data_IF_434351041263
#
_entry.id   IF_434351041263
#
_cell.length_a   1.000
_cell.length_b   1.000
_cell.length_c   1.000
_cell.angle_alpha   90.00
_cell.angle_beta   90.00
_cell.angle_gamma   90.00
#
_symmetry.space_group_name_H-M   'P 1'
#
loop_
_entity.id
_entity.type
_entity.pdbx_description
1 polymer ?
#
# COMPACT_ATOMS: atom_id res chain seq x y z
N UNK A 1 -1.69 -3.72 -22.60
CA UNK A 1 -0.08 -4.57 -22.07
C UNK A 1 -0.97 -6.05 -21.44
N UNK A 2 -0.20 -6.92 -21.60
CA UNK A 2 -1.23 -7.91 -21.75
C UNK A 2 -1.85 -8.50 -20.56
N UNK A 3 -3.00 -9.37 -20.54
CA UNK A 3 -3.62 -10.15 -19.36
C UNK A 3 -2.78 -10.80 -18.52
N UNK A 4 -2.92 -11.38 -17.29
CA UNK A 4 -2.04 -11.74 -16.28
C UNK A 4 -2.00 -13.27 -16.86
N UNK A 5 -0.93 -13.48 -17.68
CA UNK A 5 -0.84 -14.67 -18.80
C UNK A 5 -0.43 -15.99 -18.19
N UNK A 6 -1.88 -16.48 -17.68
CA UNK A 6 -1.65 -17.74 -16.80
C UNK A 6 -0.43 -18.67 -17.35
N UNK A 7 0.48 -19.59 -15.64
CA UNK A 7 1.59 -19.91 -16.36
C UNK A 7 2.07 -21.23 -15.66
N UNK A 8 2.33 -22.32 -16.30
CA UNK A 8 2.23 -23.27 -15.52
C UNK A 8 3.22 -23.72 -14.72
N UNK A 9 2.95 -23.91 -13.29
CA UNK A 9 3.21 -23.95 -11.93
C UNK A 9 4.89 -24.78 -12.44
N UNK A 10 4.61 -25.78 -13.07
CA UNK A 10 5.85 -26.83 -13.06
C UNK A 10 6.66 -26.85 -14.35
N UNK A 11 6.77 -26.07 -15.35
CA UNK A 11 7.84 -25.67 -16.10
C UNK A 11 7.63 -24.10 -16.69
N UNK A 12 6.57 -23.37 -16.02
CA UNK A 12 6.61 -21.90 -16.29
C UNK A 12 6.08 -21.38 -17.99
N UNK A 13 5.75 -22.56 -18.73
CA UNK A 13 4.92 -22.59 -19.81
C UNK A 13 3.82 -21.73 -20.25
N UNK A 14 3.77 -20.80 -20.70
CA UNK A 14 2.44 -20.09 -21.34
C UNK A 14 1.16 -21.21 -22.19
N UNK A 15 1.75 -22.22 -22.73
CA UNK A 15 1.04 -22.68 -23.28
C UNK A 15 -0.18 -24.04 -22.51
N UNK A 16 -1.66 -23.37 -22.13
CA UNK A 16 -2.03 -24.02 -21.54
C UNK A 16 -3.72 -23.96 -21.86
N UNK A 17 -4.03 -25.09 -21.96
CA UNK A 17 -5.61 -25.92 -22.62
C UNK A 17 -6.62 -25.70 -21.27
N UNK A 18 -7.79 -25.51 -21.02
CA UNK A 18 -8.85 -25.53 -20.12
C UNK A 18 -9.24 -26.76 -20.44
N UNK A 19 -9.44 -27.36 -19.38
CA UNK A 19 -9.85 -29.08 -19.28
C UNK A 19 -11.26 -28.76 -18.29
N UNK A 20 -11.90 -28.27 -18.57
CA UNK A 20 -13.30 -28.14 -18.07
C UNK A 20 -13.13 -27.83 -16.29
N UNK A 21 -14.39 -27.77 -16.11
CA UNK A 21 -14.61 -27.22 -14.27
C UNK A 21 -14.41 -28.60 -13.16
N UNK A 22 -13.70 -28.13 -11.99
CA UNK A 22 -13.54 -28.76 -11.07
C UNK A 22 -14.82 -28.59 -9.77
N UNK A 23 -15.54 -28.78 -9.77
CA UNK A 23 -16.69 -28.72 -8.64
C UNK A 23 -15.78 -28.80 -7.05
N UNK A 24 -15.70 -27.75 -5.96
CA UNK A 24 -15.59 -27.80 -4.85
C UNK A 24 -16.52 -27.51 -4.15
N UNK A 25 -16.53 -27.95 -2.72
CA UNK A 25 -17.58 -28.00 -1.65
C UNK A 25 -18.18 -26.10 -1.75
N UNK A 26 -17.47 -24.75 -1.73
CA UNK A 26 -17.94 -23.59 -2.16
C UNK A 26 -16.97 -23.22 -3.04
N UNK A 27 -16.46 -23.84 -3.81
CA UNK A 27 -16.16 -22.90 -4.51
C UNK A 27 -15.96 -24.12 -6.09
N UNK A 28 -15.89 -23.64 -7.27
CA UNK A 28 -15.61 -23.79 -8.77
C UNK A 28 -14.51 -23.71 -9.01
N UNK A 29 -13.50 -24.34 -10.02
CA UNK A 29 -12.01 -23.77 -10.17
C UNK A 29 -11.67 -24.32 -11.79
N UNK A 30 -11.03 -23.61 -12.65
CA UNK A 30 -10.86 -24.13 -13.64
C UNK A 30 -9.62 -25.12 -14.04
N UNK A 31 -10.22 -26.56 -13.82
CA UNK A 31 -8.80 -27.32 -15.02
C UNK A 31 -8.36 -26.91 -16.02
N UNK A 32 -6.92 -27.16 -15.82
CA UNK A 32 -5.89 -26.46 -16.68
C UNK A 32 -5.20 -27.48 -16.95
N UNK A 33 -4.63 -27.77 -18.31
CA UNK A 33 -3.50 -28.62 -18.88
C UNK A 33 -2.40 -28.06 -19.44
N UNK A 34 -1.30 -27.76 -18.82
CA UNK A 34 0.09 -27.16 -20.11
C UNK A 34 0.21 -28.35 -20.94
N UNK A 35 0.46 -27.59 -22.19
CA UNK A 35 0.67 -28.21 -23.19
C UNK A 35 2.18 -28.78 -22.95
N UNK A 36 3.38 -28.17 -22.73
CA UNK A 36 4.23 -28.35 -22.63
C UNK A 36 5.29 -29.92 -21.76
N UNK A 37 4.66 -29.68 -20.64
CA UNK A 37 5.15 -30.92 -19.46
C UNK A 37 3.69 -31.67 -19.28
N UNK A 38 2.70 -31.34 -19.90
CA UNK A 38 1.81 -32.57 -20.30
C UNK A 38 0.62 -32.35 -18.22
N UNK A 39 1.40 -31.69 -17.76
CA UNK A 39 0.58 -32.09 -15.97
C UNK A 39 -0.44 -31.30 -15.91
N UNK A 40 -1.47 -31.26 -15.08
CA UNK A 40 -2.81 -30.63 -14.82
C UNK A 40 -2.17 -30.47 -13.60
N UNK A 41 -3.29 -28.84 -13.37
CA UNK A 41 -3.63 -27.76 -12.29
C UNK A 41 -4.53 -27.21 -12.32
N UNK A 42 -5.17 -26.23 -11.41
CA UNK A 42 -6.59 -25.40 -11.21
C UNK A 42 -6.37 -24.06 -11.10
N UNK A 43 -6.80 -23.12 -11.23
CA UNK A 43 -6.56 -21.87 -11.25
C UNK A 43 -6.83 -20.92 -9.87
N UNK A 44 -7.39 -21.83 -9.15
CA UNK A 44 -7.39 -21.88 -7.55
C UNK A 44 -6.23 -21.07 -7.10
N UNK A 45 -6.50 -20.03 -6.44
CA UNK A 45 -5.39 -19.21 -5.95
C UNK A 45 -4.65 -19.34 -4.32
N UNK A 46 -5.90 -20.00 -3.80
CA UNK A 46 -5.54 -20.87 -2.59
C UNK A 46 -5.43 -22.32 -2.85
N UNK A 47 -3.75 -23.08 -2.48
CA UNK A 47 -4.15 -24.35 -2.70
C UNK A 47 -4.82 -25.07 -1.31
N UNK A 48 -5.37 -26.15 -1.31
CA UNK A 48 -5.82 -26.78 -0.23
C UNK A 48 -6.85 -26.40 0.58
N UNK A 49 -7.80 -25.16 0.23
CA UNK A 49 -8.09 -24.19 1.20
C UNK A 49 -9.89 -24.67 0.39
N UNK A 50 -10.54 -24.41 1.27
CA UNK A 50 -12.49 -24.77 0.68
C UNK A 50 -12.66 -23.91 0.39
N UNK A 51 -12.74 -22.39 1.62
CA UNK A 51 -12.76 -21.59 1.12
C UNK A 51 -12.56 -20.72 0.28
N UNK A 52 -13.24 -19.88 -0.48
CA UNK A 52 -12.22 -19.09 -1.23
C UNK A 52 -11.75 -17.77 -1.12
N UNK A 53 -10.63 -17.25 -1.19
CA UNK A 53 -9.51 -16.64 -0.80
C UNK A 53 -9.84 -15.25 -0.03
N UNK A 54 -10.93 -14.68 -0.97
CA UNK A 54 -11.59 -12.80 -0.42
C UNK A 54 -12.65 -13.31 0.87
N UNK A 55 -13.03 -14.81 1.10
CA UNK A 55 -13.79 -14.98 2.34
C UNK A 55 -12.32 -15.23 3.47
N UNK A 56 -11.31 -15.86 3.27
CA UNK A 56 -10.50 -15.86 4.10
C UNK A 56 -9.88 -14.88 4.79
N UNK A 57 -9.53 -13.61 3.52
CA UNK A 57 -8.71 -12.73 3.98
C UNK A 57 -9.80 -11.44 4.30
N UNK A 58 -10.92 -11.24 3.96
CA UNK A 58 -12.03 -10.36 4.47
C UNK A 58 -12.35 -10.93 6.00
N UNK A 59 -12.19 -11.98 6.20
CA UNK A 59 -12.40 -12.41 7.93
C UNK A 59 -11.71 -11.92 8.97
N UNK A 60 -10.15 -12.37 8.67
CA UNK A 60 -9.09 -11.91 8.90
C UNK A 60 -9.35 -10.35 9.31
N UNK A 61 -9.55 -9.81 8.30
CA UNK A 61 -9.05 -7.76 8.04
C UNK A 61 -10.39 -7.43 8.73
N UNK A 62 -11.58 -8.22 8.86
CA UNK A 62 -12.58 -7.76 9.96
C UNK A 62 -12.49 -7.74 11.09
N UNK A 63 -12.40 -8.67 11.39
CA UNK A 63 -11.36 -9.55 13.19
C UNK A 63 -10.66 -8.15 13.70
N UNK A 64 -9.38 -8.27 13.16
CA UNK A 64 -8.49 -7.47 12.94
C UNK A 64 -9.27 -6.07 13.33
N UNK A 65 -10.15 -5.39 12.60
CA UNK A 65 -10.67 -3.96 13.16
C UNK A 65 -11.19 -3.98 14.05
N UNK A 66 -11.47 -5.20 14.97
CA UNK A 66 -11.94 -4.83 16.47
C UNK A 66 -13.57 -6.04 16.37
N UNK A 67 -13.55 -6.38 15.98
CA UNK A 67 -14.59 -7.50 15.58
C UNK A 67 -14.72 -8.67 16.03
N UNK A 68 -15.65 -9.19 16.86
CA UNK A 68 -15.57 -10.25 17.73
C UNK A 68 -15.42 -11.42 16.82
N UNK A 69 -15.26 -13.31 16.89
CA UNK A 69 -15.45 -14.26 15.88
C UNK A 69 -17.07 -14.08 15.71
N UNK A 70 -18.28 -14.50 16.65
CA UNK A 70 -19.16 -14.44 16.04
C UNK A 70 -19.43 -13.23 15.34
N UNK A 71 -19.59 -11.55 15.34
CA UNK A 71 -19.90 -10.29 14.54
C UNK A 71 -19.16 -10.88 13.36
N UNK A 72 -18.03 -10.92 13.33
CA UNK A 72 -17.11 -11.27 11.90
C UNK A 72 -17.91 -12.48 11.05
N UNK A 73 -17.90 -13.91 11.72
CA UNK A 73 -19.16 -14.40 11.16
C UNK A 73 -20.25 -13.84 10.50
N UNK A 74 -21.34 -13.09 11.22
CA UNK A 74 -22.20 -12.20 10.82
C UNK A 74 -22.07 -11.31 9.78
N UNK A 75 -21.10 -10.69 9.78
CA UNK A 75 -20.60 -9.99 8.57
C UNK A 75 -20.31 -10.75 7.16
N UNK A 76 -19.10 -11.28 7.05
CA UNK A 76 -19.19 -12.64 5.96
C UNK A 76 -20.62 -13.40 5.91
N UNK A 77 -21.30 -13.92 6.16
CA UNK A 77 -22.58 -14.45 6.11
C UNK A 77 -23.70 -13.17 5.61
N UNK A 78 -23.37 -12.33 5.94
CA UNK A 78 -24.36 -10.81 5.21
C UNK A 78 -24.07 -10.60 3.85
N UNK A 79 -22.46 -10.01 3.81
CA UNK A 79 -21.94 -9.80 3.12
C UNK A 79 -21.69 -10.69 1.81
N UNK A 80 -21.20 -12.30 1.88
CA UNK A 80 -20.80 -13.18 1.02
C UNK A 80 -21.71 -14.26 1.01
N UNK A 81 -22.77 -14.15 1.25
CA UNK A 81 -23.77 -14.89 2.07
C UNK A 81 -23.12 -16.90 2.13
N UNK A 82 -22.55 -16.47 3.06
CA UNK A 82 -21.11 -17.70 3.25
C UNK A 82 -21.03 -17.77 4.61
N UNK A 83 -21.17 -18.95 5.60
CA UNK A 83 -21.30 -18.84 6.60
C UNK A 83 -20.21 -19.53 6.78
N UNK A 84 -19.50 -18.36 8.23
CA UNK A 84 -17.67 -19.36 8.72
C UNK A 84 -18.14 -19.59 9.94
N UNK A 85 -17.89 -20.89 10.54
CA UNK A 85 -18.13 -21.23 12.02
C UNK A 85 -16.73 -20.61 12.51
N UNK A 86 -17.03 -20.18 13.87
CA UNK A 86 -15.87 -19.65 14.90
C UNK A 86 -14.35 -20.61 14.86
N UNK A 87 -14.76 -21.72 14.96
CA UNK A 87 -13.30 -22.52 14.68
C UNK A 87 -12.38 -22.27 13.82
N UNK A 88 -13.24 -22.19 12.74
CA UNK A 88 -12.39 -22.53 11.12
C UNK A 88 -11.99 -20.97 11.08
N UNK A 89 -12.60 -19.26 12.22
CA UNK A 89 -11.64 -18.27 12.03
C UNK A 89 -10.93 -18.35 12.89
N UNK A 90 -10.68 -18.84 13.99
CA UNK A 90 -9.67 -19.29 14.93
C UNK A 90 -8.55 -19.58 14.48
N UNK A 91 -8.38 -20.95 13.70
CA UNK A 91 -7.94 -21.67 12.78
C UNK A 91 -7.06 -20.35 11.69
N UNK A 92 -7.78 -19.58 10.86
CA UNK A 92 -7.09 -18.91 10.35
C UNK A 92 -6.00 -17.95 10.37
N UNK A 93 -6.91 -17.30 11.63
CA UNK A 93 -6.09 -16.39 12.49
C UNK A 93 -4.98 -16.81 13.70
N UNK A 94 -4.69 -18.21 13.68
CA UNK A 94 -3.42 -18.97 14.10
C UNK A 94 -2.82 -19.02 13.08
N UNK A 95 -3.09 -19.22 11.70
CA UNK A 95 -2.19 -19.88 10.36
C UNK A 95 -1.92 -18.25 9.88
N UNK A 96 -2.33 -17.32 9.77
CA UNK A 96 -1.45 -16.28 9.80
C UNK A 96 -1.05 -14.79 10.55
N UNK A 97 -0.77 -15.37 11.87
CA UNK A 97 -0.72 -14.37 12.83
C UNK A 97 0.54 -13.94 12.64
N UNK A 98 1.80 -14.61 11.82
CA UNK A 98 2.91 -14.02 11.82
C UNK A 98 3.06 -13.19 10.58
N UNK A 99 1.78 -12.96 10.07
CA UNK A 99 2.02 -12.11 8.60
C UNK A 99 0.79 -11.09 9.21
N UNK A 100 -0.19 -11.16 9.22
CA UNK A 100 -0.86 -10.56 9.88
C UNK A 100 -0.78 -9.91 11.36
N UNK A 101 0.32 -8.86 11.36
CA UNK A 101 0.91 -8.63 12.48
C UNK A 101 0.24 -7.66 13.50
N UNK A 102 -0.83 -7.04 12.58
CA UNK A 102 -1.70 -6.19 13.74
C UNK A 102 -2.36 -6.63 14.74
N UNK A 103 -3.10 -8.15 14.52
CA UNK A 103 -3.48 -8.94 16.08
C UNK A 103 -2.79 -8.89 17.47
N UNK A 104 -1.16 -8.34 16.90
CA UNK A 104 -0.87 -7.89 18.33
C UNK A 104 -1.08 -6.42 19.13
N UNK A 105 -2.03 -6.03 18.41
CA UNK A 105 -2.33 -4.65 18.94
C UNK A 105 -3.77 -4.54 19.04
N UNK A 106 -4.77 -5.55 18.66
CA UNK A 106 -6.00 -5.49 18.54
C UNK A 106 -6.92 -5.40 19.61
N UNK A 107 -6.00 -6.00 20.85
CA UNK A 107 -6.79 -6.23 22.02
C UNK A 107 -6.41 -4.63 22.88
N UNK A 108 -5.49 -3.89 22.34
CA UNK A 108 -5.26 -2.71 23.04
C UNK A 108 -6.22 -1.54 22.41
N UNK A 109 -6.05 -2.08 20.70
CA UNK A 109 -7.19 -0.76 19.92
C UNK A 109 -8.71 -1.27 20.13
N UNK A 110 -9.16 -2.27 20.18
CA UNK A 110 -10.01 -2.67 20.73
C UNK A 110 -10.77 -2.07 21.85
N UNK A 111 -9.73 -1.37 22.96
CA UNK A 111 -10.27 -0.83 23.98
C UNK A 111 -10.92 0.30 24.11
N UNK A 112 -10.13 1.27 22.57
CA UNK A 112 -10.13 2.34 22.26
C UNK A 112 -10.53 2.88 21.30
N UNK A 113 -11.40 1.98 20.40
CA UNK A 113 -11.64 2.30 18.95
C UNK A 113 -13.37 1.13 18.95
N UNK A 114 -14.13 1.95 18.21
CA UNK A 114 -15.05 1.04 17.85
C UNK A 114 -14.61 -0.02 16.41
N UNK A 115 -15.09 -0.71 16.01
CA UNK A 115 -14.84 -1.19 14.28
C UNK A 115 -14.90 -0.49 13.77
N UNK A 116 -16.23 0.76 13.60
CA UNK A 116 -16.30 1.61 12.79
C UNK A 116 -15.35 2.88 12.90
N UNK A 117 -14.90 3.09 13.97
CA UNK A 117 -14.18 4.12 14.24
C UNK A 117 -12.50 4.02 14.10
N UNK A 118 -11.97 2.68 14.07
CA UNK A 118 -10.61 2.60 14.16
C UNK A 118 -10.17 3.04 12.41
N UNK A 119 -10.22 2.99 11.36
CA UNK A 119 -9.99 3.46 10.25
C UNK A 119 -11.06 4.43 9.43
N UNK A 120 -10.55 5.91 9.67
CA UNK A 120 -11.31 6.93 9.13
C UNK A 120 -10.71 7.08 7.46
N UNK A 121 -11.93 6.75 6.05
CA UNK A 121 -11.79 6.80 4.93
C UNK A 121 -12.19 8.01 4.45
N UNK A 122 -11.78 8.58 3.56
CA UNK A 122 -12.26 9.73 2.81
C UNK A 122 -11.58 9.65 1.10
N UNK A 123 -13.21 9.72 0.57
CA UNK A 123 -13.05 10.02 -0.99
C UNK A 123 -12.65 11.43 -1.66
N UNK A 124 -12.05 11.57 -2.45
CA UNK A 124 -11.00 12.56 -2.99
C UNK A 124 -11.51 12.50 -4.77
N UNK A 125 -11.62 13.46 -5.02
CA UNK A 125 -11.68 13.46 -6.62
C UNK A 125 -10.41 14.73 -6.98
N UNK A 126 -9.45 13.81 -7.30
CA UNK A 126 -8.09 14.73 -8.01
C UNK A 126 -7.79 14.31 -9.26
N UNK A 127 -7.67 15.32 -9.94
CA UNK A 127 -7.57 14.83 -11.28
C UNK A 127 -8.61 14.49 -12.43
N UNK A 128 -9.72 14.36 -12.00
CA UNK A 128 -10.95 13.68 -12.21
C UNK A 128 -10.47 11.89 -11.70
N UNK A 129 -10.08 11.87 -10.89
CA UNK A 129 -9.85 10.28 -10.30
C UNK A 129 -10.44 10.17 -8.91
N UNK A 130 -10.41 9.61 -8.61
CA UNK A 130 -11.34 9.02 -6.83
C UNK A 130 -10.11 8.34 -6.26
N UNK A 131 -9.73 9.25 -5.79
CA UNK A 131 -8.75 8.46 -4.94
C UNK A 131 -9.65 8.15 -2.73
N UNK A 132 -9.12 7.07 -2.44
CA UNK A 132 -9.66 6.17 -0.89
C UNK A 132 -8.23 6.48 -0.03
N UNK A 133 -8.09 8.11 0.25
CA UNK A 133 -7.64 8.11 1.42
C UNK A 133 -8.20 7.78 2.96
N UNK A 134 -7.32 6.80 3.77
CA UNK A 134 -6.91 5.96 4.80
C UNK A 134 -6.41 6.52 5.74
N UNK A 135 -6.80 6.46 7.11
CA UNK A 135 -5.77 6.23 8.37
C UNK A 135 -6.66 5.11 9.32
N UNK A 136 -5.60 4.89 9.84
CA UNK A 136 -5.70 3.76 11.02
C UNK A 136 -5.11 4.90 12.73
N UNK A 137 -6.59 5.12 13.25
CA UNK A 137 -6.56 6.10 14.75
C UNK A 137 -5.74 5.26 15.19
N UNK A 138 -6.05 4.13 15.45
CA UNK A 138 -5.18 3.69 16.80
C UNK A 138 -3.69 3.70 16.44
N UNK A 139 -3.43 2.70 15.39
CA UNK A 139 -1.84 2.60 15.18
C UNK A 139 -0.98 4.01 15.07
N UNK A 140 -1.78 4.94 14.55
CA UNK A 140 -1.18 6.81 14.55
C UNK A 140 -1.03 7.02 15.99
N UNK A 141 -1.60 7.40 16.38
CA UNK A 141 -1.55 7.54 17.81
C UNK A 141 -0.91 6.52 18.51
N UNK A 142 -1.17 5.06 18.79
CA UNK A 142 -0.65 4.31 19.32
C UNK A 142 1.33 4.54 18.97
N UNK A 143 1.94 4.54 17.70
CA UNK A 143 2.99 4.50 17.29
C UNK A 143 3.68 6.09 17.15
N UNK A 144 2.97 7.17 17.34
CA UNK A 144 3.22 8.83 17.47
C UNK A 144 3.35 8.71 19.31
N UNK A 145 2.93 8.26 20.03
CA UNK A 145 2.40 9.00 21.43
C UNK A 145 3.40 9.29 21.70
N UNK A 146 4.75 8.72 22.16
CA UNK A 146 6.28 8.60 22.47
C UNK A 146 7.23 9.52 21.89
N UNK A 147 6.87 10.59 20.46
CA UNK A 147 7.72 11.12 19.76
C UNK A 147 6.87 12.18 18.78
N UNK A 148 7.96 13.54 19.37
CA UNK A 148 6.99 14.52 18.93
C UNK A 148 7.38 15.07 17.77
N UNK A 149 8.22 14.30 16.86
CA UNK A 149 8.53 14.64 15.69
C UNK A 149 7.20 13.58 14.34
N UNK A 150 7.00 12.33 14.97
CA UNK A 150 5.74 11.33 14.69
C UNK A 150 4.55 11.82 14.62
N UNK A 151 4.65 13.06 16.39
CA UNK A 151 3.13 14.26 16.07
C UNK A 151 2.92 15.18 15.43
N UNK A 152 4.07 15.71 14.66
CA UNK A 152 3.87 16.68 13.85
C UNK A 152 3.62 15.75 12.43
N UNK A 153 3.95 14.30 12.14
CA UNK A 153 3.12 13.69 10.88
C UNK A 153 1.53 13.59 11.15
N UNK A 154 1.56 13.13 12.45
CA UNK A 154 -0.39 12.75 12.76
C UNK A 154 -0.69 13.96 12.49
N UNK A 155 -0.46 15.35 13.09
CA UNK A 155 -1.08 16.77 12.50
C UNK A 155 -1.46 17.13 11.16
N UNK A 156 -0.28 16.23 9.82
CA UNK A 156 -0.15 16.69 8.51
C UNK A 156 -1.01 15.59 8.19
N UNK A 157 -1.03 14.22 8.94
CA UNK A 157 -2.15 12.97 8.20
C UNK A 157 -4.32 13.87 8.78
N UNK A 158 -3.82 14.03 9.28
CA UNK A 158 -5.49 14.90 10.80
C UNK A 158 -5.69 15.76 9.72
N UNK A 159 -4.86 17.08 9.22
CA UNK A 159 -5.35 17.82 8.30
C UNK A 159 -5.69 17.58 7.23
N UNK A 160 -5.40 16.57 6.30
CA UNK A 160 -5.79 16.38 5.23
C UNK A 160 -7.03 16.31 4.83
N UNK A 161 -8.26 15.51 5.46
CA UNK A 161 -9.57 15.69 5.21
C UNK A 161 -10.55 17.06 5.50
N UNK A 162 -9.48 17.85 6.13
CA UNK A 162 -10.60 19.35 6.50
C UNK A 162 -9.86 20.12 5.27
N UNK A 163 -10.62 21.39 5.84
CA UNK A 163 -10.73 22.61 4.41
C UNK A 163 -9.54 23.36 4.88
N UNK A 164 -8.25 22.99 5.69
CA UNK A 164 -7.01 23.30 5.24
C UNK A 164 -6.28 23.02 4.64
N UNK A 165 -6.45 22.03 4.19
CA UNK A 165 -5.84 20.90 3.14
C UNK A 165 -6.06 21.64 1.75
N UNK A 166 -4.57 21.74 0.72
CA UNK A 166 -5.19 22.22 -0.24
C UNK A 166 -5.46 21.82 -1.63
N UNK A 167 -6.75 21.14 -1.73
CA UNK A 167 -7.12 19.89 -2.29
C UNK A 167 -6.88 21.03 -3.77
N UNK A 168 -7.59 22.05 -3.90
CA UNK A 168 -7.12 22.65 -5.80
C UNK A 168 -6.46 22.37 -6.45
N UNK A 169 -4.78 22.42 -5.79
CA UNK A 169 -4.09 21.63 -5.83
C UNK A 169 -3.86 20.44 -6.70
N UNK A 170 -4.66 19.65 -6.42
CA UNK A 170 -4.68 18.60 -7.11
C UNK A 170 -5.51 18.30 -7.77
N UNK A 171 -5.98 19.77 -8.72
CA UNK A 171 -7.03 19.59 -10.18
C UNK A 171 -6.32 19.89 -11.43
N UNK A 172 -6.92 19.83 -12.30
CA UNK A 172 -6.06 20.26 -13.79
C UNK A 172 -6.53 21.52 -14.17
N UNK A 173 -6.03 22.64 -13.79
CA UNK A 173 -6.27 24.16 -14.06
C UNK A 173 -6.34 24.22 -15.94
N UNK A 174 -7.80 24.25 -15.98
CA UNK A 174 -8.06 24.49 -17.46
C UNK A 174 -7.10 25.63 -18.26
N UNK A 175 -7.13 26.20 -17.06
CA UNK A 175 -6.24 27.99 -18.20
C UNK A 175 -5.10 27.41 -17.92
N UNK A 176 -4.53 26.86 -17.30
CA UNK A 176 -2.34 26.46 -16.99
C UNK A 176 -2.78 25.48 -18.76
N UNK A 177 -2.05 26.19 -19.74
CA UNK A 177 -1.49 25.45 -21.04
C UNK A 177 -1.01 24.04 -20.64
N UNK A 178 0.33 24.56 -19.60
CA UNK A 178 0.71 23.33 -19.22
C UNK A 178 0.42 22.16 -17.98
N UNK A 179 0.70 21.26 -18.57
CA UNK A 179 0.42 19.78 -17.69
C UNK A 179 1.11 19.60 -16.03
N UNK A 180 0.32 19.62 -14.82
CA UNK A 180 0.32 19.58 -13.68
C UNK A 180 1.85 18.50 -13.68
N UNK A 181 2.45 18.98 -12.94
CA UNK A 181 4.17 18.08 -12.51
C UNK A 181 3.47 16.90 -11.83
N UNK A 182 3.58 15.97 -12.17
CA UNK A 182 3.11 14.09 -11.41
C UNK A 182 4.56 13.64 -10.50
N UNK A 183 3.88 13.32 -9.54
CA UNK A 183 5.55 12.93 -8.81
C UNK A 183 5.90 11.25 -9.47
N UNK A 184 5.31 10.84 -10.01
CA UNK A 184 5.62 9.67 -10.84
C UNK A 184 5.97 9.95 -12.39
N UNK A 185 5.82 11.30 -13.08
CA UNK A 185 6.69 11.69 -13.85
C UNK A 185 7.70 12.51 -13.72
N UNK A 186 7.56 13.31 -12.24
CA UNK A 186 9.16 13.98 -12.49
C UNK A 186 10.64 13.14 -12.72
N UNK A 187 11.02 14.20 -13.14
CA UNK A 187 12.77 13.31 -13.66
C UNK A 187 13.52 14.49 -13.38
N UNK A 188 14.61 14.44 -12.53
CA UNK A 188 15.61 14.97 -12.07
C UNK A 188 16.57 14.26 -11.42
N UNK A 189 18.14 15.35 -11.58
CA UNK A 189 18.92 15.08 -11.48
C UNK A 189 19.15 14.29 -10.04
N UNK A 190 18.96 13.01 -9.62
CA UNK A 190 19.50 12.00 -8.71
C UNK A 190 21.00 11.73 -8.33
N UNK A 191 21.37 11.43 -7.20
CA UNK A 191 22.61 11.23 -6.71
C UNK A 191 22.25 9.73 -7.03
N UNK A 192 24.11 9.01 -7.31
CA UNK A 192 23.94 7.59 -8.23
C UNK A 192 23.65 6.86 -6.39
N UNK A 193 22.43 5.96 -6.03
CA UNK A 193 21.78 5.25 -4.84
C UNK A 193 22.04 4.11 -5.55
N UNK A 194 22.02 3.03 -4.34
CA UNK A 194 22.11 1.28 -5.30
C UNK A 194 20.99 1.03 -3.71
N UNK A 195 20.00 0.93 -4.17
CA UNK A 195 18.65 0.45 -3.53
C UNK A 195 19.21 -1.20 -2.71
N UNK A 196 18.91 -1.38 -1.80
CA UNK A 196 18.78 -2.54 -0.82
C UNK A 196 17.67 -3.40 -1.18
N UNK A 197 18.01 -4.29 -1.77
CA UNK A 197 17.36 -5.77 -2.21
C UNK A 197 16.74 -6.55 -1.12
N UNK A 198 15.88 -6.98 0.05
CA UNK A 198 15.62 -7.72 0.87
C UNK A 198 14.24 -8.50 0.58
N UNK A 199 13.80 -10.05 1.42
CA UNK A 199 12.91 -10.25 1.96
C UNK A 199 12.15 -9.74 3.02
N UNK A 200 10.89 -9.25 3.03
CA UNK A 200 10.26 -8.97 4.37
C UNK A 200 8.54 -9.11 3.98
N UNK A 201 8.11 -8.75 5.31
CA UNK A 201 6.79 -9.05 5.99
C UNK A 201 5.85 -8.05 4.52
N UNK A 202 6.19 -7.07 3.65
CA UNK A 202 5.48 -6.51 2.92
C UNK A 202 5.36 -7.64 1.57
N UNK A 203 5.66 -8.37 1.37
CA UNK A 203 5.94 -8.89 -0.25
C UNK A 203 5.29 -10.43 0.51
N UNK A 204 4.89 -10.79 1.98
CA UNK A 204 3.88 -11.57 2.26
C UNK A 204 2.95 -11.32 2.47
N UNK A 205 2.55 -9.97 3.12
CA UNK A 205 1.76 -8.77 2.76
C UNK A 205 0.91 -8.58 1.65
N UNK A 206 1.28 -8.24 0.69
CA UNK A 206 1.15 -8.48 -0.61
C UNK A 206 0.76 -9.46 -1.59
N UNK A 207 1.38 -10.64 -1.20
CA UNK A 207 1.13 -12.20 -1.70
C UNK A 207 -0.44 -12.27 -1.35
N UNK A 208 -1.25 -12.19 -0.19
CA UNK A 208 -2.08 -12.17 0.55
C UNK A 208 -3.16 -11.60 -0.01
N UNK A 209 -2.63 -9.93 -0.47
CA UNK A 209 -3.73 -8.55 -0.91
C UNK A 209 -4.07 -9.13 -2.24
N UNK A 210 -3.26 -9.51 -3.22
CA UNK A 210 -3.45 -9.97 -4.54
C UNK A 210 -4.55 -10.88 -4.70
N UNK A 211 -4.73 -11.85 -3.51
CA UNK A 211 -5.68 -12.59 -3.93
C UNK A 211 -7.45 -12.04 -3.83
N UNK A 212 -7.34 -11.01 -3.11
CA UNK A 212 -8.72 -10.15 -3.26
C UNK A 212 -8.72 -9.28 -4.36
N UNK A 213 -7.78 -8.99 -5.16
CA UNK A 213 -7.82 -7.64 -6.32
C UNK A 213 -8.52 -8.98 -7.53
N UNK A 214 -10.07 -9.35 -8.33
CA UNK A 214 -10.51 -9.11 -9.26
C UNK A 214 -9.88 -8.64 -10.59
N UNK A 215 -9.13 -7.92 -10.66
CA UNK A 215 -8.92 -6.73 -11.96
C UNK A 215 -7.19 -6.55 -11.27
N UNK A 216 -6.14 -5.81 -12.73
CA UNK A 216 -5.23 -5.13 -12.16
C UNK A 216 -5.56 -4.16 -11.65
N UNK A 217 -6.63 -3.49 -12.00
CA UNK A 217 -6.75 -2.26 -11.54
C UNK A 217 -7.44 -1.98 -10.00
N UNK A 218 -7.68 -2.94 -9.53
CA UNK A 218 -7.93 -3.58 -8.24
C UNK A 218 -7.23 -3.52 -7.31
N UNK A 219 -5.34 -3.84 -7.80
CA UNK A 219 -4.47 -4.17 -6.79
C UNK A 219 -3.90 -3.30 -5.87
N UNK A 220 -3.72 -2.01 -6.42
CA UNK A 220 -3.59 -1.20 -5.58
C UNK A 220 -4.21 -0.99 -4.09
N UNK A 221 -5.73 -0.49 -4.48
CA UNK A 221 -6.86 -0.54 -3.62
C UNK A 221 -6.55 -2.19 -2.74
N UNK A 222 -6.43 -2.80 -3.26
CA UNK A 222 -6.63 -4.13 -2.36
C UNK A 222 -5.14 -4.21 -1.48
N UNK A 223 -4.64 -3.95 -2.18
CA UNK A 223 -2.93 -4.01 -1.28
C UNK A 223 -2.85 -2.84 0.14
N UNK A 224 -3.64 -1.54 -0.26
CA UNK A 224 -3.29 -0.68 0.45
C UNK A 224 -4.41 -1.14 1.70
N UNK A 225 -6.12 -1.47 1.32
CA UNK A 225 -6.74 -2.19 2.65
C UNK A 225 -6.71 -3.07 3.27
N UNK A 226 -5.48 -3.98 2.65
CA UNK A 226 -5.32 -5.46 2.82
C UNK A 226 -4.36 -4.72 4.62
N UNK A 227 -3.20 -3.91 4.07
CA UNK A 227 -2.12 -3.55 4.85
C UNK A 227 -2.99 -2.37 5.97
N UNK A 228 -3.37 -1.83 5.28
CA UNK A 228 -3.82 -1.23 6.64
C UNK A 228 -4.89 -1.53 7.76
N UNK A 229 -5.82 -2.54 7.61
CA UNK A 229 -6.23 -3.57 8.31
C UNK A 229 -5.18 -4.48 8.73
N UNK A 230 -4.59 -5.34 8.62
CA UNK A 230 -3.87 -6.11 8.95
C UNK A 230 -2.40 -6.00 9.62
N UNK A 231 -1.68 -5.34 9.09
CA UNK A 231 -0.10 -4.83 9.47
C UNK A 231 -0.32 -3.84 10.61
N UNK A 232 1.22 -4.01 11.42
CA UNK A 232 1.01 -3.41 12.97
C UNK A 232 1.19 -2.45 12.73
N UNK A 233 2.18 -1.96 11.32
CA UNK A 233 2.81 -0.28 11.29
C UNK A 233 2.13 0.62 10.36
N UNK A 234 1.17 -0.34 9.23
CA UNK A 234 0.91 0.87 8.34
C UNK A 234 -0.07 1.78 8.89
N UNK A 235 0.05 2.97 8.91
CA UNK A 235 -0.64 4.12 9.56
C UNK A 235 -2.19 4.78 8.81
N UNK A 236 -1.20 4.67 7.62
CA UNK A 236 -2.23 5.41 6.53
C UNK A 236 -1.65 4.85 4.86
N UNK A 237 -3.10 5.15 4.14
CA UNK A 237 -2.81 4.80 2.30
C UNK A 237 -3.20 5.36 1.68
N UNK A 238 -3.16 5.44 0.44
CA UNK A 238 -3.46 6.21 -0.81
C UNK A 238 -3.21 8.15 -0.26
N UNK A 239 -2.46 8.24 0.53
CA UNK A 239 -2.03 9.51 1.44
C UNK A 239 -1.60 10.62 0.27
N UNK A 240 -2.27 12.05 -0.41
CA UNK A 240 -2.32 12.90 -0.96
C UNK A 240 -0.86 13.67 -0.56
N UNK A 241 0.07 14.34 -1.29
CA UNK A 241 1.02 14.73 -0.75
C UNK A 241 1.63 15.59 -1.87
N UNK A 242 2.20 17.24 -1.73
CA UNK A 242 2.10 18.07 -2.55
C UNK A 242 3.39 18.58 -2.12
N UNK A 243 4.46 19.28 -3.34
CA UNK A 243 5.31 20.02 -3.37
C UNK A 243 5.59 21.34 -4.21
N UNK A 244 5.74 22.43 -3.33
CA UNK A 244 5.64 23.90 -3.87
C UNK A 244 6.96 24.31 -4.20
N UNK A 245 7.12 25.50 -5.44
CA UNK A 245 8.07 26.21 -5.97
C UNK A 245 8.82 26.57 -4.64
N UNK A 246 8.77 27.08 -3.28
CA UNK A 246 8.90 27.51 -2.21
C UNK A 246 9.73 26.21 -1.39
N UNK A 247 8.97 24.99 -1.45
CA UNK A 247 10.23 24.12 -0.94
C UNK A 247 10.65 23.19 -1.32
N UNK A 248 11.12 23.90 -3.39
CA UNK A 248 12.33 23.61 -4.03
C UNK A 248 13.01 24.63 -3.70
N UNK A 249 13.04 25.89 -3.64
CA UNK A 249 13.80 27.34 -3.30
C UNK A 249 14.30 26.63 -1.87
N UNK A 250 13.42 26.29 -1.18
CA UNK A 250 14.12 25.57 0.62
C UNK A 250 15.11 24.44 0.59
N UNK A 251 15.05 23.50 -0.27
CA UNK A 251 15.55 22.64 -0.39
C UNK A 251 17.02 23.04 -1.45
N UNK A 252 16.88 23.36 -2.10
CA UNK A 252 18.01 24.24 -3.13
C UNK A 252 18.97 25.10 -2.34
N UNK A 253 18.98 25.50 -1.52
CA UNK A 253 19.41 26.97 -0.73
C UNK A 253 19.84 25.42 0.84
N UNK A 254 19.72 24.45 0.78
CA UNK A 254 20.47 23.81 1.46
C UNK A 254 20.74 22.64 1.52
N UNK A 255 21.70 22.65 0.05
CA UNK A 255 22.52 22.08 -0.73
C UNK A 255 21.74 20.63 -1.20
N UNK A 256 20.33 20.57 -1.89
CA UNK A 256 19.83 19.21 -1.72
C UNK A 256 20.25 19.53 -3.49
N UNK A 257 20.37 18.54 -3.90
CA UNK A 257 20.35 18.62 -5.58
C UNK A 257 19.04 18.19 -6.12
N UNK A 258 17.93 19.82 -6.02
CA UNK A 258 17.31 19.75 -6.39
C UNK A 258 17.04 21.59 -7.35
N UNK A 259 16.51 21.80 -8.49
CA UNK A 259 16.77 22.89 -9.39
C UNK A 259 15.01 23.32 -9.42
N UNK A 260 14.68 24.37 -8.59
CA UNK A 260 13.11 25.01 -8.36
C UNK A 260 12.63 24.90 -10.17
N UNK A 261 14.10 25.53 -11.09
CA UNK A 261 13.27 25.45 -12.37
C UNK A 261 12.98 24.33 -13.08
N UNK A 262 13.10 22.85 -12.39
CA UNK A 262 12.78 22.12 -13.20
C UNK A 262 11.63 21.55 -13.46
N UNK A 263 10.49 22.07 -12.60
CA UNK A 263 8.91 21.80 -12.14
C UNK A 263 8.43 23.70 -12.54
N UNK A 264 6.89 23.23 -13.16
CA UNK A 264 6.85 24.81 -13.53
C UNK A 264 4.98 25.05 -12.82
N UNK A 265 4.45 23.99 -12.01
CA UNK A 265 3.80 23.79 -11.37
C UNK A 265 4.07 23.23 -10.29
N UNK A 266 3.57 23.31 -8.99
CA UNK A 266 2.99 22.34 -7.68
C UNK A 266 3.23 20.95 -8.00
N UNK A 267 3.88 20.00 -7.37
CA UNK A 267 4.23 18.50 -7.96
C UNK A 267 3.24 17.90 -7.02
N UNK A 268 2.22 17.03 -7.62
CA UNK A 268 1.45 16.45 -6.88
C UNK A 268 1.28 14.64 -6.97
N UNK A 269 0.80 14.03 -5.78
CA UNK A 269 0.88 12.92 -5.71
C UNK A 269 0.03 12.17 -5.02
N UNK A 270 -0.14 10.67 -5.04
CA UNK A 270 -0.24 9.57 -4.18
C UNK A 270 0.51 9.18 -3.45
N UNK A 271 1.07 8.46 -2.36
CA UNK A 271 1.64 8.17 -1.66
C UNK A 271 0.61 6.37 -1.40
N UNK A 272 1.03 5.69 -2.60
CA UNK A 272 0.02 3.94 -1.70
C UNK A 272 0.18 3.45 -0.26
N UNK A 273 1.13 3.59 0.53
CA UNK A 273 1.23 3.19 1.78
C UNK A 273 2.30 4.13 2.79
N UNK A 274 1.88 4.09 4.02
CA UNK A 274 2.71 4.87 4.74
C UNK A 274 2.87 4.40 6.12
N UNK A 275 4.17 4.35 6.38
CA UNK A 275 4.99 3.22 7.67
C UNK A 275 5.19 4.09 9.00
N UNK A 276 5.15 3.60 10.00
CA UNK A 276 6.06 4.08 10.83
C UNK A 276 6.90 2.75 11.40
N UNK A 277 8.07 2.25 11.46
CA UNK A 277 8.71 1.49 12.14
C UNK A 277 9.98 1.89 12.96
N UNK A 278 10.11 1.55 13.79
CA UNK A 278 11.69 1.85 14.53
C UNK A 278 12.14 3.25 14.75
N UNK A 279 11.35 4.32 14.98
CA UNK A 279 10.66 5.81 14.70
C UNK A 279 11.47 6.17 13.38
N UNK A 280 11.33 5.54 12.52
CA UNK A 280 11.38 5.73 11.27
C UNK A 280 9.88 6.00 10.58
N UNK A 281 9.94 6.84 9.12
CA UNK A 281 9.05 6.93 8.63
C UNK A 281 9.53 6.10 6.69
N UNK A 282 8.11 5.08 6.76
CA UNK A 282 8.69 4.30 5.82
C UNK A 282 7.47 4.70 4.62
N UNK A 283 7.69 5.15 3.25
CA UNK A 283 6.94 5.71 2.40
C UNK A 283 6.92 4.14 1.22
N UNK A 284 6.16 3.55 1.16
CA UNK A 284 5.75 2.25 0.35
C UNK A 284 5.40 2.32 -0.94
N UNK A 285 5.88 2.20 -2.04
CA UNK A 285 4.80 2.14 -3.43
C UNK A 285 5.07 0.53 -4.26
N UNK A 286 3.93 0.35 -3.99
CA UNK A 286 3.14 -0.69 -4.83
C UNK A 286 3.78 -0.87 -6.25
N UNK A 287 4.37 -1.50 -6.89
CA UNK A 287 5.16 -1.29 -8.33
C UNK A 287 4.74 -2.93 -8.73
N UNK A 288 3.66 -3.04 -9.61
CA UNK A 288 3.82 -4.91 -10.32
C UNK A 288 4.81 -5.56 -10.86
N UNK A 289 5.73 -6.28 -10.66
CA UNK A 289 7.08 -6.55 -11.29
C UNK A 289 8.00 -5.47 -10.65
N UNK A 290 8.12 -5.71 -9.43
CA UNK A 290 8.84 -4.17 -9.13
C UNK A 290 10.61 -4.57 -9.49
N UNK A 291 10.91 -5.58 -9.30
CA UNK A 291 12.46 -5.45 -10.10
C UNK A 291 12.45 -4.58 -11.61
N UNK A 292 11.62 -4.50 -12.35
CA UNK A 292 12.10 -3.86 -13.87
C UNK A 292 11.50 -2.08 -13.57
N UNK A 293 11.05 -1.82 -12.58
CA UNK A 293 10.91 -0.54 -12.59
C UNK A 293 11.94 -0.03 -11.44
N UNK A 294 11.92 1.45 -11.78
CA UNK A 294 12.81 2.36 -11.14
C UNK A 294 12.36 3.67 -10.27
N UNK A 295 11.19 3.43 -9.34
CA UNK A 295 10.46 4.61 -8.67
C UNK A 295 11.19 5.56 -7.85
N UNK A 296 12.98 5.79 -8.13
CA UNK A 296 13.36 6.26 -7.39
C UNK A 296 13.14 7.94 -6.96
N UNK A 297 13.07 8.60 -8.27
CA UNK A 297 12.81 10.12 -8.47
C UNK A 297 11.27 10.20 -7.91
N UNK A 298 10.10 9.24 -7.95
CA UNK A 298 8.92 9.61 -7.25
C UNK A 298 9.11 9.07 -5.73
N UNK A 299 9.68 8.50 -4.93
CA UNK A 299 9.73 7.96 -4.14
C UNK A 299 10.47 9.44 -3.14
N UNK A 300 11.28 9.67 -3.75
CA UNK A 300 12.09 11.44 -3.26
C UNK A 300 10.95 12.41 -3.06
N UNK A 301 10.59 12.58 -3.86
CA UNK A 301 9.44 13.51 -4.12
C UNK A 301 8.68 13.44 -3.02
N UNK A 302 8.42 11.98 -3.08
CA UNK A 302 7.07 12.03 -1.99
C UNK A 302 7.58 12.42 -0.54
N UNK A 303 9.19 11.60 0.00
CA UNK A 303 9.74 11.93 1.07
C UNK A 303 10.29 13.51 1.49
N UNK A 304 10.47 13.96 0.24
CA UNK A 304 10.50 15.55 0.27
C UNK A 304 9.19 16.61 0.64
N UNK A 305 8.58 16.01 -0.01
CA UNK A 305 7.03 16.76 0.16
C UNK A 305 6.62 16.52 1.83
N UNK A 306 6.89 14.97 2.00
CA UNK A 306 6.28 14.66 3.46
C UNK A 306 6.92 15.62 4.73
N UNK A 307 8.07 15.52 4.53
CA UNK A 307 9.49 15.99 5.09
C UNK A 307 9.08 17.80 5.56
N UNK A 308 8.36 18.69 4.29
CA UNK A 308 8.28 19.56 4.21
C UNK A 308 6.57 19.88 5.03
N UNK A 309 6.51 19.54 4.53
CA UNK A 309 4.53 19.93 5.44
C UNK A 309 4.89 19.31 6.71
N UNK A 310 5.20 17.53 6.76
CA UNK A 310 5.16 17.66 8.38
C UNK A 310 6.15 18.51 9.31
N UNK A 311 7.30 18.83 8.68
CA UNK A 311 8.35 19.94 9.13
C UNK A 311 9.53 18.74 9.92
N UNK A 312 9.74 17.81 9.13
CA UNK A 312 10.49 16.57 9.17
C UNK A 312 11.78 16.93 8.93
N UNK A 313 12.81 16.10 9.22
CA UNK A 313 13.98 16.42 9.05
C UNK A 313 14.39 14.62 8.00
N UNK A 314 14.59 14.45 6.66
CA UNK A 314 14.77 13.86 5.54
C UNK A 314 15.12 12.67 6.40
N UNK A 315 16.22 12.37 7.07
CA UNK A 315 17.03 11.27 7.95
C UNK A 315 16.11 10.23 8.21
N UNK A 316 14.11 11.06 8.72
CA UNK A 316 13.61 10.11 9.29
C UNK A 316 12.92 9.38 8.54
N UNK A 317 13.29 9.55 6.93
CA UNK A 317 12.27 8.66 5.81
C UNK A 317 13.53 7.59 5.11
N UNK A 318 12.27 6.63 5.09
CA UNK A 318 13.20 5.40 4.05
C UNK A 318 11.81 4.83 3.06
N UNK A 319 12.71 5.15 1.96
CA UNK A 319 11.54 4.93 0.35
C UNK A 319 11.50 3.74 0.24
N UNK A 320 10.58 2.79 -0.16
CA UNK A 320 10.80 0.97 -0.61
C UNK A 320 9.90 1.33 -1.90
N UNK A 321 9.85 0.26 -3.06
CA UNK A 321 8.86 -0.47 -3.65
C UNK A 321 8.72 -1.56 -3.87
N UNK A 322 8.20 -2.46 -3.71
CA UNK A 322 7.75 -4.07 -3.70
C UNK A 322 6.53 -4.15 -4.75
N UNK A 323 6.93 -5.81 -4.66
CA UNK A 323 5.32 -6.52 -5.44
C UNK A 323 5.83 -8.12 -3.76
N UNK A 324 5.21 -8.80 -4.51
CA UNK A 324 5.01 -10.22 -3.58
C UNK A 324 6.06 -10.78 -3.30
N UNK A 325 6.86 -10.29 -4.68
CA UNK A 325 8.61 -11.38 -4.97
C UNK A 325 10.14 -10.40 -4.71
N UNK A 326 10.05 -9.26 -4.32
CA UNK A 326 10.89 -8.07 -4.82
C UNK A 326 10.55 -6.90 -3.67
N UNK A 327 11.52 -6.29 -2.84
CA UNK A 327 11.13 -5.59 -1.70
C UNK A 327 12.77 -4.96 -2.02
N UNK A 328 13.00 -3.34 -2.56
CA UNK A 328 13.82 -2.61 -2.41
C UNK A 328 13.70 -1.19 -1.61
N UNK A 329 14.52 -0.57 -0.87
CA UNK A 329 14.34 0.58 -0.19
C UNK A 329 15.75 1.02 -0.24
N UNK A 330 15.66 2.36 0.17
CA UNK A 330 17.20 3.26 -0.18
C UNK A 330 16.60 4.52 1.18
N UNK A 331 17.36 5.33 1.26
CA UNK A 331 17.09 6.30 2.27
C UNK A 331 17.24 7.74 0.81
N UNK A 332 16.00 8.14 0.97
CA UNK A 332 15.44 9.74 0.02
C UNK A 332 16.41 10.50 0.49
N UNK A 333 17.55 10.94 1.52
CA UNK A 333 18.38 12.12 1.61
C UNK A 333 19.73 11.38 0.85
N UNK A 334 20.24 10.37 0.94
CA UNK A 334 21.53 9.64 -0.23
C UNK A 334 21.07 10.13 -1.40
N UNK A 335 20.17 10.50 -1.72
CA UNK A 335 19.34 10.69 -3.30
C UNK A 335 19.49 11.71 -3.75
N UNK A 336 19.42 12.86 -2.96
CA UNK A 336 19.65 14.52 -3.04
C UNK A 336 20.52 15.19 -2.29
N UNK A 337 20.96 15.25 -1.55
CA UNK A 337 22.15 16.00 -0.27
C UNK A 337 23.59 15.11 -0.52
N UNK A 338 24.09 16.49 -1.49
CA UNK A 338 25.39 16.71 -1.85
C UNK A 338 26.46 16.94 -0.34
N UNK A 339 27.00 15.64 -0.21
CA UNK A 339 27.96 15.92 1.22
C UNK A 339 29.14 16.47 0.26
N UNK A 340 29.27 17.71 1.08
CA UNK A 340 30.99 18.55 1.03
C UNK A 340 31.51 17.71 0.67
N UNK A 341 32.36 17.24 -0.29
CA UNK A 341 33.91 16.56 -0.31
C UNK A 341 34.76 17.55 0.66
#
# INVERSE_FOLDING_TARGET
MPENSLKCPYCNSMEISKQGKRKGKLQQSQKLKCVRCNKNFTDKKLKHKSYPAHIIFNTISYYNLGNTQSETSAIIKRKYKTEVPQRTISEWLKQYKDTCTFRRLRNEAKKLYSPDNIIDQYEFLHNNLNYKYQIHNFKLNYLAVNNEKLQRLKLYLEKIPTKDFPHHIFKSNHEIKEKSDRASQADFKILNIKPLSKQNLANKLCKLALNLAKTNKERHQSIQDFFIANDSTTIAAEIPIYLTHDDLLYFSSRNFNLNPNDFKTPITGHMDILQIRNNLIHILDYKPNANKENPVHQLTIYALALASKAKLPLTMFKCAWFDENNYFEFFPLHAVYKTKK
#
